data_IF_389701268392
#
_entry.id   IF_389701268392
#
_cell.length_a   1.000
_cell.length_b   1.000
_cell.length_c   1.000
_cell.angle_alpha   90.00
_cell.angle_beta   90.00
_cell.angle_gamma   90.00
#
_symmetry.space_group_name_H-M   'P 1'
#
loop_
_entity.id
_entity.type
_entity.pdbx_description
1 polymer ?
#
# COMPACT_ATOMS: atom_id res chain seq x y z
N UNK A 1 5.63 -2.64 18.89
CA UNK A 1 4.55 -2.01 17.76
C UNK A 1 5.21 -2.72 16.94
N UNK A 2 4.10 -3.57 15.78
CA UNK A 2 4.73 -3.90 14.61
C UNK A 2 3.63 -3.38 13.90
N UNK A 3 5.10 -2.51 13.13
CA UNK A 3 4.73 -1.81 11.83
C UNK A 3 5.17 -2.20 10.92
N UNK A 4 4.53 -1.40 9.42
CA UNK A 4 4.89 -2.09 7.86
C UNK A 4 5.13 -0.31 7.27
N UNK A 5 6.20 -0.54 6.88
CA UNK A 5 6.22 0.38 5.82
C UNK A 5 5.82 0.14 4.44
N UNK A 6 5.27 0.59 3.65
CA UNK A 6 5.00 0.08 2.13
C UNK A 6 5.07 1.32 1.16
N UNK A 7 5.29 0.60 0.15
CA UNK A 7 4.69 1.52 -1.02
C UNK A 7 4.88 0.72 -2.48
N UNK A 8 3.62 0.44 -3.65
CA UNK A 8 3.55 -0.38 -4.38
C UNK A 8 3.86 0.54 -5.93
N UNK A 9 4.29 -0.17 -6.80
CA UNK A 9 4.20 0.09 -8.08
C UNK A 9 3.50 -0.43 -9.19
N UNK A 10 2.79 0.32 -9.68
CA UNK A 10 1.51 -0.31 -11.10
C UNK A 10 1.93 -0.31 -12.14
N UNK A 11 0.76 -1.41 -12.95
CA UNK A 11 1.05 -1.16 -14.39
C UNK A 11 -0.31 -0.73 -14.80
N UNK A 12 -0.86 -0.34 -16.03
CA UNK A 12 -2.17 -0.50 -15.91
C UNK A 12 -2.19 -1.66 -17.32
N UNK A 13 -3.09 -2.80 -17.75
CA UNK A 13 -2.89 -3.74 -18.65
C UNK A 13 -3.37 -3.14 -19.55
N UNK A 14 -4.50 -2.89 -20.17
CA UNK A 14 -4.96 -2.18 -20.94
C UNK A 14 -4.70 -0.90 -21.86
N UNK A 15 -2.98 -0.63 -21.31
CA UNK A 15 -2.19 0.56 -21.58
C UNK A 15 -2.57 2.17 -21.55
N UNK A 16 -3.99 2.29 -20.62
CA UNK A 16 -4.35 3.97 -20.09
C UNK A 16 -3.53 4.24 -19.49
N UNK A 17 -3.56 5.47 -19.75
CA UNK A 17 -3.23 7.08 -18.87
C UNK A 17 -3.54 7.24 -17.46
N UNK A 18 -5.31 6.90 -17.52
CA UNK A 18 -6.55 7.38 -16.86
C UNK A 18 -5.69 6.48 -15.28
N UNK A 19 -5.80 7.15 -14.30
CA UNK A 19 -5.50 6.46 -12.84
C UNK A 19 -6.75 6.03 -12.42
N UNK A 20 -6.86 4.66 -12.32
CA UNK A 20 -8.31 3.65 -12.00
C UNK A 20 -7.94 2.55 -11.18
N UNK A 21 -7.59 2.63 -9.80
CA UNK A 21 -6.96 2.10 -9.21
C UNK A 21 -7.61 0.36 -8.95
N UNK A 22 -9.00 0.53 -9.64
CA UNK A 22 -9.51 -0.72 -10.34
C UNK A 22 -9.28 -1.90 -11.13
N UNK A 23 -8.53 -0.89 -12.35
CA UNK A 23 -7.92 -1.35 -13.23
C UNK A 23 -6.47 -1.58 -13.33
N UNK A 24 -6.02 -0.95 -12.21
CA UNK A 24 -4.57 -1.17 -12.01
C UNK A 24 -3.69 -2.51 -11.49
N UNK A 25 -2.68 -2.89 -12.22
CA UNK A 25 -1.78 -4.28 -11.19
C UNK A 25 -1.01 -3.69 -10.44
N UNK A 26 -0.19 -4.61 -9.32
CA UNK A 26 0.41 -4.77 -9.07
C UNK A 26 2.01 -5.19 -9.87
N UNK A 27 3.33 -4.21 -9.97
CA UNK A 27 4.22 -5.00 -10.73
C UNK A 27 5.17 -5.48 -9.22
N UNK A 28 5.41 -5.01 -8.41
CA UNK A 28 6.59 -4.55 -7.08
C UNK A 28 5.65 -3.84 -5.74
N UNK A 29 6.30 -4.50 -4.74
CA UNK A 29 5.59 -3.97 -3.51
C UNK A 29 7.01 -3.86 -2.71
N UNK A 30 7.76 -2.98 -2.37
CA UNK A 30 8.77 -2.56 -1.56
C UNK A 30 8.08 -2.27 0.13
N UNK A 31 8.40 -2.89 0.79
CA UNK A 31 8.14 -3.18 2.55
C UNK A 31 9.20 -3.00 3.01
N UNK A 32 8.83 -2.15 4.37
CA UNK A 32 10.12 -2.65 5.48
C UNK A 32 8.89 -2.99 6.92
N UNK A 33 9.82 -4.00 7.18
CA UNK A 33 8.67 -5.07 8.43
C UNK A 33 9.68 -4.58 9.69
N UNK A 34 9.19 -4.41 10.59
CA UNK A 34 9.35 -3.49 11.91
C UNK A 34 10.21 -5.20 12.75
N UNK A 35 9.65 -5.83 12.76
CA UNK A 35 9.75 -6.71 13.60
C UNK A 35 10.74 -8.35 13.01
N UNK A 36 10.85 -7.62 11.70
CA UNK A 36 11.93 -8.39 10.93
C UNK A 36 13.24 -7.57 10.94
N UNK A 37 13.28 -6.44 11.27
CA UNK A 37 13.93 -5.60 10.84
C UNK A 37 15.01 -5.03 9.63
N UNK A 38 13.91 -5.80 8.24
CA UNK A 38 14.10 -6.13 7.46
C UNK A 38 13.39 -5.23 6.04
N UNK A 39 13.77 -5.11 5.32
CA UNK A 39 13.16 -5.04 4.02
C UNK A 39 13.54 -5.68 2.87
N UNK A 40 11.99 -6.15 2.59
CA UNK A 40 11.17 -7.42 1.65
C UNK A 40 10.52 -6.73 0.24
N UNK A 41 11.12 -7.16 -0.69
CA UNK A 41 10.10 -7.33 -1.81
C UNK A 41 9.62 -8.08 -2.82
N UNK A 42 8.52 -7.94 -2.88
CA UNK A 42 6.97 -9.01 -3.19
C UNK A 42 7.55 -8.18 -4.99
N UNK A 43 7.41 -9.25 -5.77
CA UNK A 43 7.01 -8.92 -7.04
C UNK A 43 5.74 -9.23 -7.71
N UNK A 44 5.01 -8.98 -9.28
CA UNK A 44 3.52 -9.81 -9.48
C UNK A 44 3.47 -11.02 -9.29
N UNK A 45 2.24 -10.90 -8.76
CA UNK A 45 1.66 -13.04 -8.59
C UNK A 45 2.00 -13.24 -6.55
N UNK A 46 2.69 -12.19 -5.82
CA UNK A 46 3.34 -12.51 -4.61
C UNK A 46 2.26 -11.70 -4.01
N UNK A 47 1.24 -11.27 -4.42
CA UNK A 47 0.63 -10.49 -3.68
C UNK A 47 -0.01 -10.79 -2.30
N UNK A 48 -0.69 -12.07 -2.52
CA UNK A 48 -1.07 -13.12 -1.43
C UNK A 48 0.04 -12.98 0.18
N UNK A 49 1.12 -13.40 -0.50
CA UNK A 49 2.36 -13.58 0.22
C UNK A 49 2.37 -11.95 1.34
N UNK A 50 2.63 -11.47 0.58
CA UNK A 50 2.61 -9.85 1.15
C UNK A 50 1.38 -9.56 2.15
N UNK A 51 0.05 -9.86 1.52
CA UNK A 51 -0.97 -9.50 2.67
C UNK A 51 -1.37 -10.31 3.61
N UNK A 52 -0.30 -11.59 3.51
CA UNK A 52 -0.19 -12.47 5.15
C UNK A 52 0.25 -11.50 6.11
N UNK A 53 1.32 -10.85 5.52
CA UNK A 53 2.39 -10.58 5.91
C UNK A 53 1.36 -8.76 6.90
N UNK A 54 1.27 -8.27 6.23
CA UNK A 54 0.40 -7.22 6.16
C UNK A 54 -0.76 -7.15 7.10
N UNK A 55 -1.45 -8.32 7.28
CA UNK A 55 -2.42 -8.74 8.28
C UNK A 55 -2.06 -8.96 9.87
N UNK A 56 -0.61 -9.01 9.76
CA UNK A 56 0.12 -9.04 11.27
C UNK A 56 0.21 -7.61 11.44
N UNK A 57 0.68 -6.75 10.89
CA UNK A 57 0.43 -5.06 11.27
C UNK A 57 -0.06 -4.83 11.91
N UNK A 58 0.43 -4.04 13.45
CA UNK A 58 -0.86 -3.33 14.12
C UNK A 58 -0.83 -2.05 13.31
N UNK A 59 0.18 -1.34 12.43
CA UNK A 59 0.22 -0.28 12.01
C UNK A 59 0.91 -0.48 10.54
N UNK A 60 -0.13 0.12 9.30
CA UNK A 60 0.41 0.16 7.78
C UNK A 60 0.86 1.35 7.53
N UNK A 61 1.80 2.03 7.21
CA UNK A 61 2.30 3.33 6.76
C UNK A 61 2.73 3.55 5.48
N UNK A 62 2.45 4.67 4.77
CA UNK A 62 2.27 5.01 3.87
C UNK A 62 2.35 5.95 3.15
N UNK A 63 2.83 6.37 1.46
CA UNK A 63 2.40 7.83 1.03
C UNK A 63 1.43 7.96 0.36
N UNK A 64 0.05 8.68 0.50
CA UNK A 64 -1.19 8.43 -0.59
C UNK A 64 -1.58 6.80 -0.44
N UNK A 65 -1.08 6.39 0.56
CA UNK A 65 -1.65 4.88 0.30
C UNK A 65 -3.24 4.52 0.40
N UNK A 66 -3.83 5.38 1.31
CA UNK A 66 -5.08 5.14 1.74
C UNK A 66 -6.22 5.28 0.26
N UNK A 67 -5.45 5.93 -1.07
CA UNK A 67 -6.43 6.69 -1.78
C UNK A 67 -5.87 5.85 -3.13
N UNK A 68 -4.45 5.29 -2.77
CA UNK A 68 -4.27 4.54 -4.40
C UNK A 68 -3.62 2.82 -3.88
N UNK A 69 -2.39 2.91 -2.91
CA UNK A 69 -2.01 1.76 -2.63
C UNK A 69 -3.01 0.64 -2.13
N UNK A 70 -3.91 0.92 -1.35
CA UNK A 70 -4.84 -0.13 -0.89
C UNK A 70 -5.69 -0.25 -1.67
N UNK A 71 -6.39 0.59 -2.31
CA UNK A 71 -7.48 0.60 -3.56
C UNK A 71 -7.09 -0.74 -4.04
N UNK A 72 -5.57 -0.45 -5.11
CA UNK A 72 -5.27 -0.93 -5.70
C UNK A 72 -5.24 -2.78 -5.12
N UNK A 73 -4.52 -2.63 -3.72
CA UNK A 73 -4.19 -4.29 -3.49
C UNK A 73 -5.82 -5.08 -2.86
N UNK A 74 -6.95 -4.09 -2.82
CA UNK A 74 -7.98 -4.38 -2.50
C UNK A 74 -8.32 -5.62 -3.09
N UNK A 75 -8.52 -5.52 -4.70
CA UNK A 75 -8.37 -7.19 -5.23
C UNK A 75 -7.69 -8.23 -5.42
N UNK A 76 -6.74 -8.06 -4.45
CA UNK A 76 -6.19 -9.15 -3.87
C UNK A 76 -6.50 -10.15 -2.73
N UNK A 77 -7.04 -9.19 -1.74
CA UNK A 77 -7.40 -9.74 -0.43
C UNK A 77 -9.22 -10.35 -0.35
N UNK A 78 -8.54 -11.07 0.44
CA UNK A 78 -9.68 -11.97 0.79
C UNK A 78 -10.22 -11.39 2.43
N UNK A 79 -10.32 -9.70 2.43
CA UNK A 79 -10.53 -9.44 3.85
C UNK A 79 -10.47 -8.13 3.65
N UNK A 80 -11.45 -7.28 4.61
CA UNK A 80 -11.19 -5.92 4.70
C UNK A 80 -10.17 -5.37 5.15
N UNK A 81 -9.54 -4.79 4.14
CA UNK A 81 -7.78 -4.23 4.07
C UNK A 81 -7.90 -2.84 4.23
N UNK A 82 -8.94 -2.23 4.27
CA UNK A 82 -9.05 -0.84 4.31
C UNK A 82 -9.74 -0.51 6.04
N UNK A 83 -9.60 -1.33 6.55
CA UNK A 83 -10.13 -1.47 8.16
C UNK A 83 -8.65 -1.55 8.59
N UNK A 84 -7.38 -1.58 8.43
CA UNK A 84 -6.16 -1.89 8.87
C UNK A 84 -5.94 -0.73 9.39
N UNK A 85 -5.25 -0.36 10.77
CA UNK A 85 -4.97 0.91 11.19
C UNK A 85 -3.95 1.49 10.96
N UNK A 86 -3.58 2.90 10.12
CA UNK A 86 -3.33 3.12 8.88
C UNK A 86 -2.16 4.96 9.31
N UNK A 87 -1.33 4.84 8.85
CA UNK A 87 -0.72 6.12 9.22
C UNK A 87 0.02 6.77 7.52
N UNK A 88 -1.35 7.40 7.13
CA UNK A 88 -0.47 8.32 5.85
C UNK A 88 -0.50 9.23 5.67
N UNK A 89 1.47 9.52 5.47
CA UNK A 89 2.01 10.71 5.56
C UNK A 89 1.21 11.60 4.76
N UNK A 90 0.96 11.48 3.76
CA UNK A 90 0.31 13.01 2.82
C UNK A 90 -1.02 13.51 3.68
N UNK A 91 -1.86 12.84 4.33
CA UNK A 91 -2.45 13.23 4.93
C UNK A 91 -2.12 14.13 6.41
N UNK A 92 -1.19 13.15 6.59
CA UNK A 92 -0.63 14.03 7.70
C UNK A 92 0.16 15.10 7.50
N UNK A 93 1.09 15.25 6.33
CA UNK A 93 1.60 16.82 5.79
C UNK A 93 0.38 17.92 5.49
N UNK A 94 -0.58 17.65 4.81
CA UNK A 94 -1.70 18.06 4.33
C UNK A 94 -2.24 18.75 5.93
N UNK A 95 -2.55 17.96 6.55
CA UNK A 95 -3.06 18.64 7.93
C UNK A 95 -1.89 19.46 8.31
N UNK A 96 -0.59 19.75 7.82
CA UNK A 96 0.48 20.60 8.66
C UNK A 96 0.42 22.08 7.72
N UNK A 97 0.40 21.50 5.91
CA UNK A 97 0.46 22.76 5.34
C UNK A 97 -0.80 23.20 4.90
N UNK A 98 -1.89 22.75 5.14
CA UNK A 98 -3.14 23.47 4.53
C UNK A 98 -3.50 22.79 3.07
N UNK A 99 -2.58 22.23 2.28
CA UNK A 99 -2.96 21.69 1.19
C UNK A 99 -2.56 20.40 0.90
N UNK A 100 -2.99 19.52 -0.07
CA UNK A 100 -2.58 18.85 -0.44
C UNK A 100 -1.87 18.71 -1.35
N UNK A 101 -0.53 17.83 -0.95
CA UNK A 101 0.50 18.38 -2.08
C UNK A 101 0.87 16.67 -2.82
N UNK A 102 0.38 16.11 -2.96
CA UNK A 102 -0.30 14.88 -4.32
C UNK A 102 -0.80 15.37 -5.47
#
# INVERSE_FOLDING_TARGET
>A
MNYIVFDIETYNPDGNDKIDTSAMRVSVIGCYISWLDEYIAFIEGDEKDFLNILKQAELVVGYNHIWFDLPVLKKYAQWDIMSLPNYDIMVEIEKKIGFNPG
#
